data_IF_206662713286
#
_entry.id   IF_206662713286
#
_cell.length_a   1.000
_cell.length_b   1.000
_cell.length_c   1.000
_cell.angle_alpha   90.00
_cell.angle_beta   90.00
_cell.angle_gamma   90.00
#
_symmetry.space_group_name_H-M   'P 1'
#
loop_
_entity.id
_entity.type
_entity.pdbx_description
1 polymer ?
#
# COMPACT_ATOMS: atom_id res chain seq x y z
N UNK A 1 -10.78 7.01 23.73
CA UNK A 1 -10.56 8.19 22.87
C UNK A 1 -11.10 7.81 21.45
N UNK A 2 -11.64 8.57 21.45
CA UNK A 2 -12.26 8.35 19.20
C UNK A 2 -11.31 8.35 18.80
N UNK A 3 -11.18 7.69 17.71
CA UNK A 3 -10.39 7.69 16.44
C UNK A 3 -11.05 8.90 15.67
N UNK A 4 -9.63 9.85 15.24
CA UNK A 4 -10.30 10.49 14.12
C UNK A 4 -10.22 10.03 12.60
N UNK A 5 -10.69 11.27 11.93
CA UNK A 5 -11.07 10.02 10.46
C UNK A 5 -10.13 11.65 9.53
N UNK A 6 -8.88 11.28 9.10
CA UNK A 6 -7.84 11.75 8.05
C UNK A 6 -8.41 11.99 6.82
N UNK A 7 -8.22 12.82 5.95
CA UNK A 7 -8.39 12.75 4.70
C UNK A 7 -7.09 12.83 3.87
N UNK A 8 -6.65 11.91 3.33
CA UNK A 8 -5.27 12.68 2.63
C UNK A 8 -5.21 12.49 1.32
N UNK A 9 -5.40 13.95 0.90
CA UNK A 9 -5.42 14.14 -0.76
C UNK A 9 -3.55 13.32 -1.26
N UNK A 10 -4.14 12.49 -2.14
CA UNK A 10 -2.54 11.21 -2.70
C UNK A 10 -1.98 12.26 -3.97
N UNK A 11 -3.01 13.62 -4.92
CA UNK A 11 -2.62 14.51 -5.53
C UNK A 11 -1.72 15.33 -5.06
N UNK A 12 -1.93 15.89 -3.60
CA UNK A 12 -1.29 17.13 -2.64
C UNK A 12 -0.07 16.17 -2.93
N UNK A 13 0.39 15.24 -2.49
CA UNK A 13 1.19 14.28 -1.84
C UNK A 13 2.63 13.94 -3.20
N UNK A 14 1.40 13.40 -3.88
CA UNK A 14 2.35 12.68 -5.11
C UNK A 14 2.11 13.52 -6.38
N UNK A 15 1.13 14.36 -6.44
CA UNK A 15 0.78 15.04 -7.66
C UNK A 15 0.25 13.90 -8.66
N UNK A 16 -0.48 14.22 -9.82
CA UNK A 16 -1.19 13.70 -10.76
C UNK A 16 -0.42 12.67 -11.27
N UNK A 17 0.37 12.11 -11.37
CA UNK A 17 1.26 11.06 -11.84
C UNK A 17 1.45 10.35 -10.81
N UNK A 18 1.22 9.06 -10.10
CA UNK A 18 1.65 8.43 -9.03
C UNK A 18 1.95 7.14 -9.32
N UNK A 19 3.59 6.88 -10.03
CA UNK A 19 4.00 6.01 -11.05
C UNK A 19 4.98 5.23 -10.50
N UNK A 20 5.86 5.67 -9.59
CA UNK A 20 7.15 5.49 -9.08
C UNK A 20 7.20 4.69 -7.70
N UNK A 21 8.27 4.00 -7.29
CA UNK A 21 8.64 3.64 -6.09
C UNK A 21 8.48 4.79 -5.08
N UNK A 22 9.44 5.69 -5.28
CA UNK A 22 9.26 6.89 -5.15
C UNK A 22 8.46 7.39 -4.20
N UNK A 23 7.14 7.50 -5.34
CA UNK A 23 6.18 8.39 -5.10
C UNK A 23 5.57 7.52 -3.96
N UNK A 24 5.25 6.11 -4.18
CA UNK A 24 4.67 5.47 -3.12
C UNK A 24 5.28 5.42 -1.93
N UNK A 25 6.39 5.25 -1.80
CA UNK A 25 7.05 5.52 -0.45
C UNK A 25 7.10 6.60 0.20
N UNK A 26 7.23 7.83 -0.19
CA UNK A 26 6.82 9.01 -0.08
C UNK A 26 5.08 9.12 0.54
N UNK A 27 4.27 8.66 0.50
CA UNK A 27 3.08 8.22 0.19
C UNK A 27 2.90 7.29 1.20
N UNK A 28 3.57 6.77 1.82
CA UNK A 28 3.52 5.20 2.24
C UNK A 28 4.28 6.17 3.90
N UNK A 29 5.11 7.36 4.15
CA UNK A 29 5.57 7.66 4.57
C UNK A 29 4.67 8.70 5.51
N UNK A 30 3.90 9.72 4.75
CA UNK A 30 3.01 10.26 5.45
C UNK A 30 1.57 9.31 5.81
N UNK A 31 1.55 8.51 5.38
CA UNK A 31 0.15 7.14 6.06
C UNK A 31 0.20 6.56 7.08
N UNK A 32 1.94 6.32 7.70
CA UNK A 32 2.45 5.55 8.88
C UNK A 32 2.20 6.09 9.73
N UNK A 33 2.62 7.13 10.15
CA UNK A 33 2.49 8.21 11.40
C UNK A 33 0.47 8.46 11.76
N UNK A 34 0.09 8.45 10.79
CA UNK A 34 -1.56 8.80 11.07
C UNK A 34 -1.93 7.72 11.36
N UNK A 35 -1.82 6.74 10.71
CA UNK A 35 -2.19 5.41 11.73
C UNK A 35 -1.24 4.44 12.88
N UNK A 36 0.07 5.05 13.31
CA UNK A 36 0.30 4.67 14.15
C UNK A 36 -0.49 5.59 15.67
N UNK A 37 -0.86 6.54 15.41
CA UNK A 37 -1.58 7.16 16.03
C UNK A 37 -3.03 6.72 16.82
N UNK A 38 -3.54 5.69 15.44
CA UNK A 38 -4.54 5.01 16.04
C UNK A 38 -5.70 5.78 14.70
N UNK A 39 -5.46 6.67 14.43
CA UNK A 39 -6.67 7.41 13.35
C UNK A 39 -6.89 6.49 12.31
N UNK A 40 -8.41 6.56 11.49
CA UNK A 40 -8.33 6.05 10.58
C UNK A 40 -7.97 6.94 9.31
N UNK A 41 -7.84 6.44 8.03
CA UNK A 41 -7.49 6.96 7.24
C UNK A 41 -8.53 7.00 5.82
N UNK A 42 -8.71 7.94 5.17
CA UNK A 42 -9.06 7.65 3.43
C UNK A 42 -7.95 8.78 2.50
N UNK A 43 -7.50 7.49 2.08
CA UNK A 43 -6.78 8.21 0.40
C UNK A 43 -7.77 8.63 -0.29
N UNK A 44 -7.76 9.93 -0.99
CA UNK A 44 -8.47 10.43 -1.89
C UNK A 44 -7.63 10.62 -3.23
N UNK A 45 -8.13 9.88 -3.78
CA UNK A 45 -7.13 9.78 -5.36
C UNK A 45 -8.12 10.55 -6.52
N UNK A 46 -8.91 11.24 -6.06
CA UNK A 46 -9.33 12.49 -7.11
C UNK A 46 -8.29 13.16 -7.91
N UNK A 47 -8.63 13.77 -9.46
CA UNK A 47 -7.46 14.22 -9.32
C UNK A 47 -5.78 13.51 -9.85
N UNK A 48 -6.28 12.41 -9.79
CA UNK A 48 -4.99 11.59 -10.04
C UNK A 48 -5.22 11.01 -11.35
N UNK A 49 -4.03 11.66 -11.84
CA UNK A 49 -4.60 11.14 -13.74
C UNK A 49 -3.93 9.63 -14.06
N UNK A 50 -2.90 8.83 -13.30
CA UNK A 50 -1.80 7.61 -12.99
C UNK A 50 -1.59 7.45 -11.87
N UNK A 51 -2.12 5.82 -11.96
CA UNK A 51 -1.69 4.81 -10.65
C UNK A 51 -1.33 3.50 -11.54
N UNK A 52 -0.11 3.12 -10.37
CA UNK A 52 0.41 1.97 -10.84
C UNK A 52 0.52 1.58 -9.88
N UNK A 53 0.66 -0.11 -10.27
CA UNK A 53 0.93 -1.09 -9.26
C UNK A 53 2.60 -0.99 -8.36
N UNK A 54 2.97 -0.53 -9.40
CA UNK A 54 4.51 -0.45 -8.19
C UNK A 54 4.14 1.12 -7.20
N UNK A 55 3.70 1.94 -7.81
CA UNK A 55 3.12 2.58 -6.64
C UNK A 55 2.57 2.33 -5.56
N UNK A 56 1.30 1.65 -6.21
CA UNK A 56 0.34 1.22 -4.53
C UNK A 56 1.51 0.16 -3.85
N UNK A 57 1.98 -0.84 -4.48
CA UNK A 57 2.61 -1.99 -3.74
C UNK A 57 3.99 -1.28 -2.17
N UNK A 58 4.41 0.54 -3.02
CA UNK A 58 5.20 0.87 -2.35
C UNK A 58 4.48 1.77 -1.42
N UNK A 59 3.34 1.97 -1.14
CA UNK A 59 2.11 2.86 -0.30
C UNK A 59 1.05 1.77 0.31
N UNK A 60 0.48 1.74 0.17
CA UNK A 60 -0.64 0.82 0.51
C UNK A 60 -0.08 -0.67 0.91
N UNK A 61 0.26 -1.02 -0.37
CA UNK A 61 0.74 -2.69 -0.06
C UNK A 61 1.97 -2.98 1.47
N UNK A 62 2.93 -1.62 1.58
CA UNK A 62 3.42 -1.98 2.39
C UNK A 62 2.96 -1.87 3.86
N UNK A 63 1.75 -1.16 4.02
CA UNK A 63 1.14 -1.24 5.09
C UNK A 63 0.90 -2.54 5.89
N UNK A 64 0.60 -3.55 5.12
CA UNK A 64 -0.14 -4.88 5.91
C UNK A 64 1.07 -5.64 6.41
N UNK A 65 2.28 -5.10 5.95
CA UNK A 65 3.73 -5.48 6.40
C UNK A 65 3.83 -4.72 7.85
N UNK A 66 2.60 -3.73 8.32
CA UNK A 66 3.49 -3.11 9.61
C UNK A 66 1.79 -2.96 10.42
N UNK A 67 0.80 -3.34 9.96
CA UNK A 67 -0.24 -3.56 10.67
C UNK A 67 -1.01 -4.90 10.61
N UNK A 68 -1.62 -5.25 11.82
CA UNK A 68 -2.73 -6.46 11.24
C UNK A 68 -3.80 -5.78 10.54
N UNK A 69 -3.95 -6.89 9.41
CA UNK A 69 -4.98 -7.00 8.28
C UNK A 69 -6.29 -6.72 8.86
N UNK A 70 -6.94 -6.84 9.76
CA UNK A 70 -8.28 -6.74 10.17
C UNK A 70 -8.46 -5.52 11.24
N UNK A 71 -7.10 -5.11 11.22
CA UNK A 71 -7.17 -3.58 12.22
C UNK A 71 -7.19 -2.49 10.63
N UNK A 72 -6.15 -2.48 9.31
CA UNK A 72 -6.50 -1.92 8.42
C UNK A 72 -7.52 -2.20 7.82
N UNK A 73 -8.73 -3.40 7.93
CA UNK A 73 -9.48 -2.91 6.90
C UNK A 73 -10.36 -2.06 7.53
N UNK A 74 -10.03 -1.92 9.22
CA UNK A 74 -11.20 -0.78 9.72
C UNK A 74 -10.91 0.38 9.59
N UNK A 75 -9.36 0.71 9.52
CA UNK A 75 -9.25 2.16 9.63
C UNK A 75 -8.93 2.60 8.10
N UNK A 76 -8.42 1.67 7.11
CA UNK A 76 -8.20 2.37 5.61
C UNK A 76 -8.98 2.19 4.77
N UNK A 77 -9.48 3.73 4.43
CA UNK A 77 -10.25 3.84 3.40
C UNK A 77 -9.67 4.21 2.03
N UNK A 78 -10.22 4.33 0.93
CA UNK A 78 -9.95 4.98 -0.05
C UNK A 78 -10.88 5.36 -1.39
N UNK A 79 -11.02 6.56 -1.46
CA UNK A 79 -12.52 6.93 -2.48
C UNK A 79 -11.34 7.21 -3.91
N UNK A 80 -12.01 6.70 -5.19
CA UNK A 80 -11.30 6.73 -6.14
C UNK A 80 -12.24 6.85 -7.57
N UNK A 81 -12.73 7.46 -8.63
CA UNK A 81 -13.69 7.62 -9.18
C UNK A 81 -13.26 6.46 -10.33
N UNK A 82 -12.46 6.74 -10.57
CA UNK A 82 -11.90 5.90 -12.00
C UNK A 82 -12.21 4.00 -11.43
N UNK A 83 -12.76 3.42 -11.94
CA UNK A 83 -13.17 2.04 -11.64
C UNK A 83 -11.85 1.44 -12.11
N UNK A 84 -11.47 1.89 -13.28
CA UNK A 84 -10.04 0.57 -13.37
C UNK A 84 -9.20 1.01 -12.31
N UNK A 85 -8.58 2.11 -11.98
CA UNK A 85 -8.07 2.16 -10.39
C UNK A 85 -8.36 1.53 -9.13
N UNK A 86 -9.62 1.77 -9.10
CA UNK A 86 -10.30 0.85 -7.86
C UNK A 86 -9.83 -0.56 -8.08
N UNK A 87 -10.03 -1.09 -8.77
CA UNK A 87 -10.15 -2.17 -8.94
C UNK A 87 -8.84 -2.98 -9.18
N UNK A 88 -7.69 -2.15 -9.61
CA UNK A 88 -6.08 -2.01 -9.04
C UNK A 88 -5.64 -2.22 -8.34
N UNK A 89 -6.34 -0.82 -7.29
CA UNK A 89 -5.94 -0.46 -5.67
C UNK A 89 -6.33 -2.37 -5.09
N UNK A 90 -7.48 -3.04 -5.35
CA UNK A 90 -7.90 -4.26 -4.59
C UNK A 90 -7.22 -5.30 -4.97
N UNK A 91 -6.76 -5.51 -6.27
CA UNK A 91 -5.73 -6.32 -6.32
C UNK A 91 -4.09 -6.15 -5.30
N UNK A 92 -3.91 -4.93 -5.84
CA UNK A 92 -2.29 -4.57 -4.55
C UNK A 92 -2.74 -5.26 -3.24
N UNK A 93 -4.03 -4.68 -2.88
CA UNK A 93 -4.48 -5.11 -1.58
C UNK A 93 -4.31 -6.66 -1.42
N UNK A 94 -5.06 -7.56 -2.11
CA UNK A 94 -5.48 -8.65 -2.22
C UNK A 94 -3.92 -8.90 -1.57
N UNK A 95 -3.38 -9.02 -2.89
CA UNK A 95 -1.94 -9.57 -3.15
C UNK A 95 -0.96 -8.99 -1.64
N UNK A 96 -0.91 -8.24 -1.15
CA UNK A 96 -0.53 -7.62 0.29
C UNK A 96 -0.82 -8.38 0.86
N UNK A 97 -2.31 -8.56 1.12
CA UNK A 97 -2.96 -9.25 2.43
C UNK A 97 -2.06 -10.88 2.07
N UNK A 98 -1.92 -11.56 1.05
CA UNK A 98 -1.20 -12.79 0.61
C UNK A 98 -0.21 -13.23 1.30
N UNK A 99 0.45 -12.03 1.15
CA UNK A 99 2.06 -12.13 0.59
C UNK A 99 2.27 -11.85 2.40
N UNK A 100 1.84 -11.02 3.42
CA UNK A 100 2.00 -10.36 4.67
C UNK A 100 1.65 -11.64 5.70
N UNK A 101 0.38 -12.69 5.10
CA UNK A 101 -0.32 -13.34 5.73
C UNK A 101 0.58 -14.73 5.68
N UNK A 102 1.54 -14.76 5.10
CA UNK A 102 2.20 -16.16 5.19
C UNK A 102 3.64 -15.70 6.17
N UNK A 103 3.92 -17.34 6.89
CA UNK A 103 5.02 -17.00 8.25
C UNK A 103 6.19 -16.26 7.39
N UNK A 104 6.84 -15.54 8.17
CA UNK A 104 8.26 -14.46 7.86
C UNK A 104 9.14 -15.90 7.89
N UNK A 105 8.91 -16.58 8.15
CA UNK A 105 10.43 -18.03 7.81
C UNK A 105 10.12 -18.09 6.10
N UNK A 106 8.94 -18.19 5.62
CA UNK A 106 8.57 -18.83 4.07
C UNK A 106 8.60 -17.29 3.48
N UNK A 107 8.15 -16.24 3.87
CA UNK A 107 8.50 -15.17 3.11
C UNK A 107 10.08 -14.84 2.75
N UNK A 108 10.73 -14.80 3.45
CA UNK A 108 12.16 -14.74 3.68
C UNK A 108 12.86 -15.85 2.56
N UNK A 109 12.85 -17.45 2.67
CA UNK A 109 12.89 -18.69 1.99
C UNK A 109 12.32 -17.98 0.83
N UNK A 110 11.06 -17.45 0.56
CA UNK A 110 10.75 -17.34 -0.97
C UNK A 110 11.57 -16.00 -1.61
N UNK A 111 11.93 -15.28 -1.01
CA UNK A 111 12.84 -13.84 -1.68
C UNK A 111 13.83 -14.79 -1.58
N UNK A 112 14.65 -15.52 -0.91
CA UNK A 112 16.35 -16.30 -1.41
C UNK A 112 16.03 -16.84 -2.47
N UNK A 113 15.11 -17.90 -2.41
CA UNK A 113 15.17 -18.70 -3.56
C UNK A 113 14.66 -17.36 -5.37
N UNK A 114 14.13 -16.72 -5.16
CA UNK A 114 14.49 -15.88 -6.35
C UNK A 114 15.17 -15.18 -6.59
N UNK A 115 16.13 -14.73 -5.25
CA UNK A 115 17.38 -14.48 -5.76
C UNK A 115 19.07 -15.46 -6.06
N UNK A 116 18.56 -16.49 -5.77
CA UNK A 116 19.65 -17.66 -6.22
C UNK A 116 19.06 -18.22 -7.50
N UNK A 117 17.42 -18.01 -8.19
CA UNK A 117 17.71 -17.94 -9.14
C UNK A 117 18.10 -17.53 -10.35
N UNK A 118 18.00 -16.08 -9.79
CA UNK A 118 18.75 -15.30 -10.52
C UNK A 118 20.51 -15.45 -10.71
N UNK A 119 20.72 -16.34 -9.34
CA UNK A 119 22.47 -15.94 -9.43
C UNK A 119 23.04 -17.51 -9.78
N UNK A 120 22.22 -18.35 -9.11
CA UNK A 120 22.66 -19.59 -9.97
C UNK A 120 21.71 -20.68 -10.12
N UNK A 121 21.22 -20.00 -10.96
CA UNK A 121 20.54 -20.65 -12.22
C UNK A 121 21.52 -21.90 -13.03
N UNK A 122 22.32 -21.41 -12.43
CA UNK A 122 23.44 -22.98 -12.49
C UNK A 122 23.03 -24.21 -11.79
#
# INVERSE_FOLDING_TARGET
>A
MSQDKVVLKVKDVCGSHCVGIEDGTGLFTRILPILKLGNEICLDFEDVLTITSSFLNASVGKLFGQFKEADLEKRLRWKCSDESDNQLIKIVIKNAKEHFAKPETTRKIENDIVKRNIIEEE
#
